data_IF_824005371724
#
_entry.id   IF_824005371724
#
_cell.length_a   1.000
_cell.length_b   1.000
_cell.length_c   1.000
_cell.angle_alpha   90.00
_cell.angle_beta   90.00
_cell.angle_gamma   90.00
#
_symmetry.space_group_name_H-M   'P 1'
#
loop_
_entity.id
_entity.type
_entity.pdbx_description
1 polymer ?
#
# COMPACT_ATOMS: atom_id res chain seq x y z
N UNK A 1 24.77 1.59 -9.39
CA UNK A 1 25.98 0.53 -7.80
C UNK A 1 26.71 -0.15 -8.14
N UNK A 2 27.78 -0.35 -7.48
CA UNK A 2 29.16 -0.97 -7.32
C UNK A 2 29.78 -1.19 -6.85
N UNK A 3 30.39 -2.63 -6.67
CA UNK A 3 31.43 -3.13 -5.94
C UNK A 3 32.69 -2.93 -5.73
N UNK A 4 33.28 -2.27 -4.91
CA UNK A 4 34.64 -1.32 -4.57
C UNK A 4 35.28 -2.55 -3.71
N UNK A 5 36.51 -2.70 -4.37
CA UNK A 5 37.50 -3.37 -3.41
C UNK A 5 38.13 -1.65 -2.77
N UNK A 6 39.54 -2.02 -1.60
CA UNK A 6 40.46 -1.46 -1.63
C UNK A 6 41.37 -0.60 -2.50
N UNK A 7 41.69 -0.81 -4.07
CA UNK A 7 41.69 -0.74 -5.00
C UNK A 7 40.80 0.15 -5.97
N UNK A 8 39.67 0.23 -5.85
CA UNK A 8 38.87 1.06 -6.41
C UNK A 8 37.75 0.40 -7.36
N UNK A 9 37.01 0.84 -8.51
CA UNK A 9 36.02 -0.14 -8.43
C UNK A 9 36.80 -0.49 -10.09
N UNK A 10 36.34 -1.91 -10.29
CA UNK A 10 37.16 -2.79 -11.30
C UNK A 10 35.47 -2.56 -12.48
N UNK A 11 36.13 -2.64 -13.70
CA UNK A 11 34.70 -2.62 -14.39
C UNK A 11 33.59 -3.84 -14.76
N UNK A 12 34.10 -4.19 -14.26
CA UNK A 12 33.26 -5.77 -14.17
C UNK A 12 32.45 -6.45 -13.01
N UNK A 13 32.50 -5.04 -12.17
CA UNK A 13 31.68 -4.54 -10.99
C UNK A 13 30.76 -3.84 -10.63
N UNK A 14 30.66 -2.97 -12.03
CA UNK A 14 29.95 -2.20 -12.03
C UNK A 14 28.25 -2.42 -12.46
N UNK A 15 27.44 -2.19 -11.98
CA UNK A 15 25.40 -2.82 -12.32
C UNK A 15 25.06 -1.66 -12.35
N UNK A 16 24.16 -1.76 -13.55
CA UNK A 16 23.52 -0.82 -13.68
C UNK A 16 22.24 0.26 -12.90
N UNK A 17 21.81 1.18 -12.98
CA UNK A 17 21.06 1.69 -12.03
C UNK A 17 19.59 1.03 -11.91
N UNK A 18 18.30 0.98 -11.15
CA UNK A 18 17.59 0.03 -11.23
C UNK A 18 16.57 0.88 -10.81
N UNK A 19 15.33 1.51 -11.52
CA UNK A 19 14.15 1.49 -11.35
C UNK A 19 12.56 0.82 -10.79
N UNK A 20 12.29 0.58 -9.70
CA UNK A 20 11.29 -0.21 -9.72
C UNK A 20 11.17 -0.89 -8.39
N UNK A 21 9.85 -1.32 -7.91
CA UNK A 21 9.54 -1.91 -6.49
C UNK A 21 9.94 -4.07 -6.76
N UNK A 22 9.95 -4.15 -7.76
CA UNK A 22 10.88 -5.79 -7.71
C UNK A 22 11.60 -5.71 -8.19
N UNK A 23 13.38 -5.55 -7.82
CA UNK A 23 14.29 -5.61 -9.40
C UNK A 23 15.12 -7.01 -8.42
N UNK A 24 15.05 -8.17 -9.28
CA UNK A 24 16.03 -9.43 -9.33
C UNK A 24 17.21 -9.18 -9.28
N UNK A 25 17.71 -8.32 -10.20
CA UNK A 25 19.04 -7.27 -9.36
C UNK A 25 19.37 -6.99 -8.30
N UNK A 26 18.82 -6.31 -7.70
CA UNK A 26 19.38 -6.28 -6.54
C UNK A 26 19.42 -7.54 -5.99
N UNK A 27 18.65 -8.50 -5.84
CA UNK A 27 18.80 -9.66 -4.99
C UNK A 27 20.14 -10.69 -5.79
N UNK A 28 20.17 -10.31 -6.69
CA UNK A 28 21.54 -10.99 -7.32
C UNK A 28 22.62 -9.99 -7.19
N UNK A 29 22.50 -8.67 -6.84
CA UNK A 29 24.13 -7.90 -6.61
C UNK A 29 24.10 -8.14 -5.00
N UNK A 30 23.66 -8.56 -4.03
CA UNK A 30 23.39 -8.72 -2.89
C UNK A 30 24.39 -10.05 -2.94
N UNK A 31 23.90 -11.16 -3.30
CA UNK A 31 23.98 -12.54 -3.55
C UNK A 31 25.73 -12.39 -4.16
N UNK A 32 26.12 -11.28 -5.21
CA UNK A 32 27.07 -11.34 -5.29
C UNK A 32 28.40 -10.61 -4.33
N UNK A 33 27.58 -9.43 -4.05
CA UNK A 33 28.55 -8.82 -2.88
C UNK A 33 28.91 -9.74 -1.41
N UNK A 34 28.05 -10.88 -1.54
CA UNK A 34 28.19 -11.77 -0.26
C UNK A 34 29.26 -12.77 -1.08
N UNK A 35 29.47 -13.33 -2.00
CA UNK A 35 30.06 -13.85 -2.05
C UNK A 35 31.50 -13.69 -2.74
N UNK A 36 32.10 -12.52 -2.67
CA UNK A 36 33.34 -11.32 -2.74
C UNK A 36 33.41 -11.18 -1.31
N UNK A 37 32.80 -10.91 -0.45
CA UNK A 37 32.76 -10.49 0.66
C UNK A 37 33.72 -11.54 1.66
N UNK A 38 33.58 -12.83 1.30
CA UNK A 38 33.99 -14.07 1.75
C UNK A 38 35.91 -13.87 1.92
N UNK A 39 35.78 -13.30 0.63
CA UNK A 39 37.75 -13.43 -0.08
C UNK A 39 38.34 -11.96 -0.05
N UNK A 40 37.78 -10.91 0.08
CA UNK A 40 37.71 -10.18 0.32
C UNK A 40 37.06 -8.76 1.19
N UNK A 41 38.03 -7.92 1.22
CA UNK A 41 36.95 -6.58 2.33
C UNK A 41 35.95 -6.12 1.09
N UNK A 42 35.23 -5.67 1.27
CA UNK A 42 33.92 -5.42 -0.10
C UNK A 42 33.38 -4.23 0.87
N UNK A 43 33.14 -3.03 -0.20
CA UNK A 43 32.48 -1.83 -0.09
C UNK A 43 31.06 -1.84 -1.60
N UNK A 44 29.87 -1.58 -0.85
CA UNK A 44 28.84 -1.43 -1.78
C UNK A 44 28.79 0.00 -2.00
N UNK A 45 28.96 0.38 -3.62
CA UNK A 45 28.76 1.76 -3.56
C UNK A 45 27.08 2.22 -4.14
N UNK A 46 26.33 3.20 -3.95
CA UNK A 46 25.63 3.27 -4.49
C UNK A 46 25.55 4.56 -4.66
N UNK A 47 24.92 5.66 -5.93
CA UNK A 47 24.91 7.15 -5.93
C UNK A 47 24.00 7.41 -5.29
N UNK A 48 22.74 6.99 -4.78
CA UNK A 48 21.63 7.13 -4.01
C UNK A 48 21.20 6.15 -2.81
N UNK A 49 20.83 6.32 -1.76
CA UNK A 49 20.39 5.25 -0.92
C UNK A 49 19.01 5.12 -1.56
N UNK A 50 18.40 5.75 -2.25
CA UNK A 50 16.80 5.59 -2.83
C UNK A 50 17.07 4.30 -3.86
N UNK A 51 18.29 4.25 -4.49
CA UNK A 51 18.74 3.25 -5.57
C UNK A 51 18.82 2.03 -4.75
N UNK A 52 18.72 1.93 -3.23
CA UNK A 52 18.67 0.25 -2.60
C UNK A 52 17.15 -0.15 -3.01
N UNK A 53 16.15 0.88 -2.76
CA UNK A 53 14.62 0.32 -3.08
C UNK A 53 13.43 1.39 -2.89
N UNK A 54 12.40 0.64 -2.78
CA UNK A 54 11.09 2.04 -2.83
C UNK A 54 10.92 2.25 -1.33
N UNK A 55 11.22 1.24 -0.57
CA UNK A 55 10.50 1.07 0.71
C UNK A 55 11.97 1.29 1.52
N UNK A 56 11.55 2.15 2.61
CA UNK A 56 12.38 2.44 3.76
C UNK A 56 12.66 0.76 4.48
N UNK A 57 11.73 0.46 4.47
CA UNK A 57 11.72 -0.72 5.65
C UNK A 57 13.12 -1.98 4.78
N UNK A 58 12.53 -1.86 3.48
CA UNK A 58 13.61 -2.72 2.71
C UNK A 58 15.36 -2.65 3.05
N UNK A 59 14.62 -1.05 2.55
CA UNK A 59 16.74 -0.16 2.67
C UNK A 59 17.25 -0.62 4.00
N UNK A 60 16.73 -0.53 4.93
CA UNK A 60 16.78 -0.90 6.52
C UNK A 60 17.63 -2.13 6.56
N UNK A 61 16.31 -2.84 6.22
CA UNK A 61 16.96 -4.40 6.03
C UNK A 61 18.41 -4.59 5.47
N UNK A 62 18.44 -4.27 4.08
CA UNK A 62 19.80 -4.58 2.71
C UNK A 62 20.82 -3.83 4.01
N UNK A 63 20.70 -2.53 4.70
CA UNK A 63 22.14 -1.98 5.25
C UNK A 63 22.39 -2.90 6.55
N UNK A 64 21.28 -3.61 7.41
CA UNK A 64 21.62 -4.09 8.15
C UNK A 64 22.33 -5.44 8.16
N UNK A 65 21.75 -6.15 7.45
CA UNK A 65 22.62 -7.75 6.63
C UNK A 65 23.94 -7.05 6.07
N UNK A 66 23.75 -6.11 5.26
CA UNK A 66 25.75 -5.62 4.90
C UNK A 66 26.01 -5.15 5.82
N UNK A 67 25.85 -4.34 6.91
CA UNK A 67 26.67 -4.28 8.45
C UNK A 67 26.68 -5.64 9.07
N UNK A 68 25.84 -6.63 9.27
CA UNK A 68 26.18 -8.16 10.22
C UNK A 68 27.08 -9.01 9.48
N UNK A 69 27.35 -8.39 7.75
CA UNK A 69 28.32 -9.27 7.02
C UNK A 69 29.70 -8.55 6.82
N UNK A 70 30.06 -7.48 7.40
CA UNK A 70 31.00 -6.73 7.51
C UNK A 70 31.29 -6.23 6.31
N UNK A 71 30.12 -5.64 5.61
CA UNK A 71 30.22 -5.12 4.19
C UNK A 71 30.13 -3.47 4.22
N UNK A 72 30.78 -2.61 3.72
CA UNK A 72 30.65 -1.66 3.78
C UNK A 72 29.65 -0.98 2.70
N UNK A 73 28.44 0.10 3.05
CA UNK A 73 27.87 0.22 2.16
C UNK A 73 27.68 2.06 2.72
N UNK A 74 28.04 2.88 0.65
CA UNK A 74 28.39 4.42 0.50
C UNK A 74 27.64 4.54 -0.43
N UNK A 75 26.71 5.23 -0.08
CA UNK A 75 26.37 6.58 -1.09
C UNK A 75 26.84 7.61 -1.52
N UNK A 76 27.25 7.86 -2.73
CA UNK A 76 27.93 9.01 -2.87
C UNK A 76 27.05 10.39 -3.16
N UNK A 77 25.83 10.48 -3.60
CA UNK A 77 24.85 11.63 -3.68
C UNK A 77 24.94 12.15 -1.92
N UNK A 78 24.94 11.30 -1.37
CA UNK A 78 23.76 11.46 -0.09
C UNK A 78 25.14 11.85 1.52
N UNK A 79 26.27 11.06 0.57
CA UNK A 79 27.41 11.55 1.73
C UNK A 79 27.53 10.69 2.72
N UNK A 80 27.04 9.29 2.61
CA UNK A 80 26.36 8.24 3.90
C UNK A 80 27.56 6.44 3.21
N UNK A 81 28.30 6.73 4.98
CA UNK A 81 29.02 5.75 4.72
C UNK A 81 28.85 4.84 6.09
N UNK A 82 28.45 3.48 5.81
CA UNK A 82 28.16 2.64 6.97
C UNK A 82 29.06 2.01 7.71
N UNK A 83 30.23 2.33 7.78
CA UNK A 83 31.38 1.63 7.77
C UNK A 83 32.12 2.50 9.29
N UNK A 84 31.24 3.76 9.22
CA UNK A 84 31.65 4.66 10.57
C UNK A 84 30.48 4.57 11.36
N UNK A 85 30.62 4.80 12.52
CA UNK A 85 30.19 4.74 13.57
C UNK A 85 28.73 5.72 14.03
N UNK A 86 29.27 6.94 13.91
CA UNK A 86 28.38 8.22 13.85
C UNK A 86 27.37 8.30 12.49
N UNK A 87 27.97 7.67 10.92
CA UNK A 87 27.24 8.26 9.86
C UNK A 87 26.10 6.71 10.15
N UNK A 88 26.04 6.03 11.03
CA UNK A 88 24.96 5.19 11.43
C UNK A 88 23.30 6.02 11.32
N UNK A 89 23.57 7.09 12.59
CA UNK A 89 22.48 7.87 12.61
C UNK A 89 21.61 8.05 11.75
N UNK A 90 22.33 9.05 11.06
CA UNK A 90 21.99 9.77 9.84
C UNK A 90 20.50 8.97 9.18
N UNK A 91 21.17 7.93 8.18
CA UNK A 91 19.84 7.13 7.94
C UNK A 91 18.68 6.48 8.83
N UNK A 92 19.12 6.56 9.85
CA UNK A 92 18.26 5.94 10.89
C UNK A 92 16.99 6.91 11.02
N UNK A 93 17.53 8.35 11.30
CA UNK A 93 16.63 9.30 11.45
C UNK A 93 15.62 10.15 10.16
N UNK A 94 16.50 9.92 9.07
CA UNK A 94 15.79 10.12 7.46
C UNK A 94 14.36 8.85 7.63
N UNK A 95 14.95 7.37 7.70
CA UNK A 95 13.84 6.68 8.22
C UNK A 95 13.00 6.87 9.29
N UNK A 96 13.01 7.41 9.95
CA UNK A 96 11.98 7.72 11.33
C UNK A 96 11.05 8.86 10.43
N UNK A 97 11.48 10.01 10.06
CA UNK A 97 10.89 11.01 8.99
C UNK A 97 9.91 10.55 8.09
N UNK A 98 10.58 9.82 7.37
CA UNK A 98 10.23 9.11 6.13
C UNK A 98 8.76 8.21 6.54
N UNK A 99 8.61 7.35 7.66
CA UNK A 99 7.49 6.48 8.00
C UNK A 99 6.70 7.16 8.43
N UNK A 100 7.13 8.75 9.39
CA UNK A 100 6.46 9.48 9.72
C UNK A 100 5.18 10.38 8.55
N UNK A 101 6.29 10.80 7.19
CA UNK A 101 5.65 11.64 6.84
C UNK A 101 4.06 10.54 5.45
N UNK A 102 4.74 8.89 5.51
CA UNK A 102 3.73 7.72 4.93
C UNK A 102 2.46 8.02 5.78
N UNK A 103 2.64 7.99 7.29
CA UNK A 103 1.41 7.68 8.28
C UNK A 103 0.53 9.06 8.39
N UNK A 104 1.43 10.31 8.33
CA UNK A 104 0.64 11.14 8.01
C UNK A 104 -0.19 11.91 6.66
N UNK A 105 0.18 11.33 5.66
CA UNK A 105 -0.32 11.14 4.12
C UNK A 105 -1.57 10.31 4.37
N UNK A 106 -1.43 8.90 4.76
CA UNK A 106 -2.24 8.40 5.08
C UNK A 106 -3.97 8.56 6.05
N UNK A 107 -3.05 9.05 6.92
CA UNK A 107 -3.90 10.11 8.04
C UNK A 107 -5.29 10.99 6.91
N UNK A 108 -4.56 11.98 6.58
CA UNK A 108 -5.22 13.18 5.64
C UNK A 108 -5.77 12.05 4.57
N UNK A 109 -5.84 11.15 3.78
CA UNK A 109 -6.53 10.54 2.91
C UNK A 109 -8.02 10.34 3.66
N UNK A 110 -7.49 9.60 5.03
CA UNK A 110 -8.89 8.98 5.65
C UNK A 110 -9.54 9.82 6.04
N UNK A 111 -8.85 10.69 6.52
CA UNK A 111 -9.50 11.94 6.97
C UNK A 111 -10.75 12.75 5.99
N UNK A 112 -10.01 13.05 4.42
CA UNK A 112 -10.55 13.35 3.23
C UNK A 112 -11.60 12.16 2.54
N UNK A 113 -11.51 10.78 3.48
CA UNK A 113 -12.61 9.98 2.47
C UNK A 113 -13.70 10.01 3.53
N UNK A 114 -13.60 10.01 5.23
CA UNK A 114 -14.52 10.40 6.04
C UNK A 114 -15.14 11.19 5.72
N UNK A 115 -14.45 12.38 5.57
CA UNK A 115 -15.33 13.73 5.27
C UNK A 115 -16.78 13.73 4.09
N UNK A 116 -15.72 13.44 2.87
CA UNK A 116 -16.88 12.51 1.42
C UNK A 116 -17.62 11.83 1.93
N UNK A 117 -17.65 11.16 2.88
CA UNK A 117 -18.31 9.95 3.26
C UNK A 117 -19.43 10.84 3.71
N UNK A 118 -19.39 11.45 5.13
CA UNK A 118 -20.55 12.19 5.84
C UNK A 118 -21.04 13.33 4.98
N UNK A 119 -20.46 13.36 3.65
CA UNK A 119 -21.55 14.06 2.81
C UNK A 119 -22.44 13.24 1.81
N UNK A 120 -21.94 12.11 2.15
CA UNK A 120 -23.26 11.02 1.08
C UNK A 120 -22.14 11.16 -0.28
N UNK A 121 -20.75 11.08 -0.26
CA UNK A 121 -20.08 10.93 -1.95
C UNK A 121 -19.78 9.66 -1.77
N UNK A 122 -20.29 8.92 -2.40
CA UNK A 122 -20.02 7.33 -3.13
C UNK A 122 -18.13 7.27 -3.49
N UNK A 123 -17.61 7.23 -3.07
CA UNK A 123 -16.20 6.99 -3.41
C UNK A 123 -15.76 5.51 -3.88
N UNK A 124 -14.91 5.71 -5.41
CA UNK A 124 -14.84 4.05 -5.83
C UNK A 124 -15.02 4.81 -7.60
N UNK A 125 -15.37 3.12 -8.01
CA UNK A 125 -16.07 2.89 -9.56
C UNK A 125 -17.60 2.95 -9.55
N UNK A 126 -17.58 3.96 -10.55
CA UNK A 126 -19.05 3.80 -10.69
C UNK A 126 -20.06 3.07 -11.06
N UNK A 127 -21.26 2.89 -9.96
CA UNK A 127 -22.52 1.77 -9.76
C UNK A 127 -22.60 1.33 -11.38
N UNK A 128 -22.35 0.18 -11.71
CA UNK A 128 -23.04 -0.28 -13.43
C UNK A 128 -24.00 -0.26 -13.47
N UNK A 129 -24.91 -0.37 -12.25
CA UNK A 129 -26.67 -0.38 -12.55
C UNK A 129 -27.11 0.95 -12.05
N UNK A 130 -27.73 1.79 -12.77
CA UNK A 130 -28.15 2.83 -12.22
C UNK A 130 -29.41 2.96 -11.83
N UNK A 131 -29.84 4.02 -11.00
CA UNK A 131 -31.03 3.92 -10.49
C UNK A 131 -32.14 3.73 -11.86
N UNK A 132 -32.26 4.41 -13.02
CA UNK A 132 -32.79 4.19 -13.76
C UNK A 132 -33.07 2.56 -14.72
N UNK A 133 -32.01 2.40 -14.59
CA UNK A 133 -31.68 0.71 -15.17
C UNK A 133 -32.40 -0.21 -13.95
N UNK A 134 -32.10 0.05 -13.00
CA UNK A 134 -32.58 -1.05 -11.41
C UNK A 134 -34.27 -1.18 -12.04
N UNK A 135 -34.83 -0.28 -12.15
CA UNK A 135 -36.56 0.29 -12.38
C UNK A 135 -36.82 -0.27 -13.44
N UNK A 136 -36.34 -0.66 -14.33
CA UNK A 136 -36.64 -0.90 -15.62
C UNK A 136 -36.58 -2.39 -15.37
N UNK A 137 -35.57 -3.02 -15.34
CA UNK A 137 -35.04 -4.40 -14.71
C UNK A 137 -35.86 -5.16 -13.32
N UNK A 138 -36.41 -4.59 -12.96
CA UNK A 138 -37.46 -4.55 -11.96
C UNK A 138 -38.91 -4.63 -12.67
N UNK A 139 -38.88 -3.85 -13.44
CA UNK A 139 -40.46 -4.01 -14.09
C UNK A 139 -40.57 -5.23 -14.87
N UNK A 140 -39.73 -5.27 -15.35
CA UNK A 140 -39.55 -6.73 -17.13
C UNK A 140 -39.12 -7.87 -15.82
N UNK A 141 -38.35 -8.17 -14.83
CA UNK A 141 -38.32 -9.54 -14.36
C UNK A 141 -40.06 -9.36 -13.61
N UNK A 142 -40.68 -8.69 -13.25
CA UNK A 142 -42.07 -8.87 -12.33
C UNK A 142 -42.85 -9.39 -13.24
N UNK A 143 -42.67 -8.87 -14.60
CA UNK A 143 -43.59 -9.25 -15.86
C UNK A 143 -42.95 -10.75 -16.38
N UNK A 144 -41.90 -11.17 -16.04
CA UNK A 144 -41.37 -13.02 -16.50
C UNK A 144 -40.72 -12.81 -17.39
N UNK A 145 -40.08 -12.04 -17.88
CA UNK A 145 -39.35 -11.52 -19.08
C UNK A 145 -37.50 -12.60 -18.49
N UNK A 146 -37.13 -12.89 -19.48
CA UNK A 146 -35.80 -14.00 -19.56
C UNK A 146 -34.97 -12.76 -19.19
N UNK A 147 -34.00 -13.32 -18.03
CA UNK A 147 -32.44 -12.79 -17.74
C UNK A 147 -31.88 -11.95 -18.90
N UNK A 148 -31.79 -12.65 -20.10
CA UNK A 148 -31.00 -12.44 -21.05
C UNK A 148 -31.50 -10.81 -21.93
N UNK A 149 -33.22 -10.84 -22.42
CA UNK A 149 -33.72 -10.07 -22.47
C UNK A 149 -33.91 -8.58 -22.44
N UNK A 150 -33.62 -8.70 -20.83
CA UNK A 150 -33.55 -7.86 -19.85
C UNK A 150 -32.31 -7.26 -19.73
N UNK A 151 -31.21 -8.01 -19.63
CA UNK A 151 -29.68 -7.47 -19.61
C UNK A 151 -29.65 -6.62 -21.33
N UNK A 152 -30.48 -7.03 -22.27
CA UNK A 152 -29.93 -6.45 -23.81
C UNK A 152 -30.64 -5.07 -23.56
N UNK A 153 -31.61 -4.75 -23.34
CA UNK A 153 -32.43 -3.53 -22.40
C UNK A 153 -31.83 -2.73 -21.71
N UNK A 154 -31.30 -2.88 -20.66
CA UNK A 154 -30.11 -2.45 -19.72
C UNK A 154 -28.78 -1.89 -20.20
N UNK A 155 -28.38 -3.07 -21.32
CA UNK A 155 -27.12 -2.28 -22.02
C UNK A 155 -27.31 -1.16 -23.04
N UNK A 156 -28.68 -1.06 -23.06
CA UNK A 156 -29.17 0.03 -24.41
C UNK A 156 -29.61 1.51 -23.60
N UNK A 157 -29.59 1.31 -22.57
CA UNK A 157 -29.78 2.45 -21.85
C UNK A 157 -28.40 3.33 -21.38
N UNK A 158 -28.29 4.50 -21.81
CA UNK A 158 -27.15 5.47 -21.40
C UNK A 158 -26.55 5.43 -20.14
N UNK A 159 -24.81 5.14 -20.09
CA UNK A 159 -24.67 4.82 -18.67
C UNK A 159 -23.19 3.88 -19.25
N UNK A 160 -22.95 3.44 -17.84
CA UNK A 160 -20.86 2.85 -17.73
C UNK A 160 -21.45 1.47 -18.54
N UNK A 161 -20.55 0.60 -19.16
CA UNK A 161 -20.56 -0.53 -19.96
C UNK A 161 -21.22 -1.71 -18.88
N UNK A 162 -22.11 -2.84 -18.66
CA UNK A 162 -22.47 -3.16 -17.97
C UNK A 162 -22.20 -4.69 -18.74
N UNK A 163 -21.46 -5.62 -17.91
CA UNK A 163 -20.97 -6.96 -18.35
C UNK A 163 -22.05 -8.00 -17.98
N UNK A 164 -22.25 -9.04 -18.81
CA UNK A 164 -23.39 -10.45 -18.31
C UNK A 164 -23.04 -10.93 -17.15
N UNK A 165 -21.90 -10.45 -16.39
CA UNK A 165 -21.59 -11.13 -15.13
C UNK A 165 -22.06 -10.15 -13.94
N UNK A 166 -22.03 -9.01 -14.33
CA UNK A 166 -22.33 -7.42 -13.28
C UNK A 166 -23.78 -8.07 -13.12
N UNK A 167 -24.22 -8.00 -14.23
CA UNK A 167 -25.54 -8.12 -14.04
C UNK A 167 -26.55 -9.29 -13.74
N UNK A 168 -26.01 -10.42 -13.61
CA UNK A 168 -26.08 -11.72 -12.81
C UNK A 168 -26.40 -11.39 -11.42
N UNK A 169 -24.64 -11.10 -11.26
CA UNK A 169 -24.98 -10.74 -9.47
C UNK A 169 -25.42 -9.51 -8.86
N UNK A 170 -25.62 -8.50 -9.74
CA UNK A 170 -27.06 -7.90 -9.20
C UNK A 170 -28.53 -8.49 -9.22
N UNK A 171 -28.93 -9.25 -10.00
CA UNK A 171 -29.98 -10.36 -9.97
C UNK A 171 -29.94 -11.22 -8.69
N UNK A 172 -28.79 -11.94 -8.78
CA UNK A 172 -28.33 -13.08 -7.20
C UNK A 172 -28.41 -12.14 -6.17
N UNK A 173 -28.00 -11.51 -5.86
CA UNK A 173 -28.13 -10.26 -5.01
C UNK A 173 -29.33 -9.68 -4.66
N UNK A 174 -30.04 -9.20 -5.37
CA UNK A 174 -31.40 -8.45 -5.09
C UNK A 174 -32.46 -10.39 -4.66
N UNK A 175 -32.04 -11.03 -5.18
CA UNK A 175 -33.06 -12.89 -5.09
C UNK A 175 -32.57 -13.21 -3.42
N UNK A 176 -31.40 -12.43 -2.83
CA UNK A 176 -30.97 -12.91 -1.79
C UNK A 176 -31.18 -12.00 -0.97
N UNK A 177 -31.13 -10.75 -1.46
CA UNK A 177 -31.98 -9.55 -0.08
C UNK A 177 -33.50 -9.89 -0.11
N UNK A 178 -34.54 -10.31 -1.21
CA UNK A 178 -35.87 -10.71 -1.10
C UNK A 178 -36.02 -11.82 -0.15
N UNK A 179 -35.17 -12.46 0.26
CA UNK A 179 -35.08 -14.00 1.04
C UNK A 179 -34.92 -13.87 2.23
N UNK A 180 -34.18 -12.36 2.70
CA UNK A 180 -33.73 -12.54 4.03
C UNK A 180 -33.69 -10.39 4.63
N UNK A 181 -35.23 -9.96 4.97
CA UNK A 181 -35.25 -8.56 4.41
C UNK A 181 -34.85 -7.75 5.83
N UNK A 182 -34.09 -8.58 6.90
CA UNK A 182 -33.58 -8.38 7.88
C UNK A 182 -31.64 -8.07 7.78
N UNK A 183 -31.32 -8.71 6.61
CA UNK A 183 -29.43 -8.97 7.05
C UNK A 183 -28.75 -8.18 6.20
N UNK A 184 -29.33 -6.98 6.58
CA UNK A 184 -28.11 -5.66 6.11
C UNK A 184 -27.43 -5.57 7.56
N UNK A 185 -25.58 -5.74 7.05
CA UNK A 185 -25.10 -5.10 8.80
C UNK A 185 -25.09 -4.04 7.91
N UNK A 186 -25.69 -3.07 9.05
CA UNK A 186 -25.74 -1.67 9.17
C UNK A 186 -24.58 -0.89 8.68
N UNK A 187 -23.86 -0.46 7.63
CA UNK A 187 -23.03 0.39 6.96
C UNK A 187 -23.29 1.53 7.83
N UNK A 188 -24.08 1.53 8.91
CA UNK A 188 -24.29 2.96 9.74
C UNK A 188 -23.03 3.47 10.65
N UNK A 189 -22.28 3.77 10.56
CA UNK A 189 -21.75 4.55 11.55
C UNK A 189 -21.31 3.80 12.54
N UNK A 190 -20.02 3.89 12.70
CA UNK A 190 -18.89 3.75 14.04
C UNK A 190 -18.61 5.03 14.36
N UNK A 191 -19.79 6.06 14.85
CA UNK A 191 -19.51 6.74 16.12
C UNK A 191 -18.83 6.47 17.19
N UNK A 192 -17.77 6.64 17.15
CA UNK A 192 -17.09 6.31 18.14
C UNK A 192 -17.87 6.75 19.79
N UNK A 193 -18.58 5.80 20.66
CA UNK A 193 -18.76 6.24 21.90
C UNK A 193 -17.30 6.57 22.46
N UNK A 194 -16.79 8.26 22.06
CA UNK A 194 -16.47 9.03 23.95
C UNK A 194 -16.80 8.78 24.67
N UNK A 195 -16.64 7.68 26.03
CA UNK A 195 -17.02 7.05 26.79
C UNK A 195 -15.55 8.70 28.03
N UNK A 196 -15.59 9.77 27.98
CA UNK A 196 -14.70 10.20 28.68
C UNK A 196 -16.05 10.29 30.15
N UNK A 197 -15.99 9.36 30.34
CA UNK A 197 -16.36 9.57 31.91
C UNK A 197 -15.15 9.92 32.85
N UNK A 198 -15.53 11.56 33.24
CA UNK A 198 -14.85 12.17 34.20
C UNK A 198 -14.86 11.08 35.57
N UNK A 199 -13.02 11.09 36.21
CA UNK A 199 -13.08 10.72 37.60
C UNK A 199 -11.47 11.73 38.13
N UNK A 200 -11.86 12.72 38.14
CA UNK A 200 -11.46 13.49 38.70
C UNK A 200 -11.87 13.02 40.44
N UNK A 201 -10.69 12.84 41.24
CA UNK A 201 -10.85 13.12 42.76
C UNK A 201 -11.51 12.00 43.62
N UNK A 202 -11.37 11.21 44.02
CA UNK A 202 -11.08 10.98 45.43
C UNK A 202 -10.53 9.93 46.38
N UNK A 203 -9.26 10.80 46.93
CA UNK A 203 -8.87 10.30 48.30
C UNK A 203 -8.64 9.06 48.37
N UNK A 204 -7.40 8.61 49.18
CA UNK A 204 -6.76 8.37 50.41
C UNK A 204 -7.18 6.89 50.67
N UNK A 205 -6.05 6.59 51.51
CA UNK A 205 -5.75 5.13 52.77
C UNK A 205 -6.30 3.56 52.18
N UNK A 206 -5.25 3.30 53.19
CA UNK A 206 -5.13 1.54 53.50
C UNK A 206 -4.21 1.15 52.08
N UNK A 207 -3.09 0.58 52.18
CA UNK A 207 -2.47 -0.10 53.75
C UNK A 207 -0.90 -0.08 52.94
#
# INVERSE_FOLDING_TARGET
MVLASPMGVKDGRKFSPIAGENCPNLQQRLRYARRVARHTPTEFVVNKIVELGDQPVMVMRVVADLRERGIGLRAIADGIDTMQSTEVIVPRLLFILSEMERVETRMRTSEAVRHAQSEGIVCGRPFTMTPERQAIAVRMLAQGKSGREVLDVVKAIRGPNISRSAYYLWQKRRMIDQQSPGARPSVASSSSSTTESRCSECKSSRK
#
